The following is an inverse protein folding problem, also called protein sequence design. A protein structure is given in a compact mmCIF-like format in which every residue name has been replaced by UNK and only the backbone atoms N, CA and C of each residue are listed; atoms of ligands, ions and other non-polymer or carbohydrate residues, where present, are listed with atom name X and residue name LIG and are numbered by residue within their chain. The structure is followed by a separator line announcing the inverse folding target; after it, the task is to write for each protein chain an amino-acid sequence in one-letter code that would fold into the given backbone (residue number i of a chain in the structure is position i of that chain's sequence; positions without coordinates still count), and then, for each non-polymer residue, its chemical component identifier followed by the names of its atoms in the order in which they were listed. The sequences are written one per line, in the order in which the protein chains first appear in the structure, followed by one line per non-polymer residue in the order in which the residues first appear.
data_IF_260965677048
#
_entry.id   IF_260965677048
#
_cell.length_a   1.000
_cell.length_b   1.000
_cell.length_c   1.000
_cell.angle_alpha   90.00
_cell.angle_beta   90.00
_cell.angle_gamma   90.00
#
_symmetry.space_group_name_H-M   'P 1'
#
loop_
_entity.id
_entity.type
_entity.pdbx_description
1 polymer ?
#
# COMPACT_ATOMS: atom_id res chain seq x y z
N UNK A 1 19.30 -3.72 10.21
CA UNK A 1 20.69 -3.81 8.67
C UNK A 1 21.65 -2.56 8.27
N UNK A 2 22.52 -3.27 7.67
CA UNK A 2 23.72 -1.86 7.61
C UNK A 2 23.13 -0.86 5.95
N UNK A 3 22.88 -0.07 6.89
CA UNK A 3 22.27 0.88 5.62
C UNK A 3 23.24 1.91 4.53
N UNK A 4 23.69 1.00 3.29
CA UNK A 4 24.50 2.05 3.02
C UNK A 4 23.66 3.35 1.81
N UNK A 5 24.15 4.47 2.16
CA UNK A 5 22.84 5.52 1.84
C UNK A 5 23.84 6.32 0.75
N UNK A 6 25.11 6.25 0.70
CA UNK A 6 25.77 7.08 -0.18
C UNK A 6 25.92 6.61 -1.48
N UNK A 7 25.75 5.08 -1.82
CA UNK A 7 25.83 4.56 -3.19
C UNK A 7 24.04 5.22 -3.90
N UNK A 8 24.70 4.67 -5.35
CA UNK A 8 23.46 4.68 -6.33
C UNK A 8 22.68 3.26 -6.23
N UNK A 9 21.19 3.47 -6.29
CA UNK A 9 20.41 2.89 -6.77
C UNK A 9 19.62 2.90 -7.60
N UNK A 10 19.53 1.70 -8.57
CA UNK A 10 18.05 1.56 -9.45
C UNK A 10 17.73 0.59 -9.04
N UNK A 11 16.16 1.04 -9.73
CA UNK A 11 14.87 -0.11 -10.20
C UNK A 11 14.28 0.35 -11.07
N UNK A 12 13.32 -0.99 -11.05
CA UNK A 12 12.02 -0.90 -12.15
C UNK A 12 11.14 -0.03 -11.59
N UNK A 13 10.90 1.10 -11.75
CA UNK A 13 9.31 1.74 -11.35
C UNK A 13 7.83 1.89 -11.67
N UNK A 14 7.42 1.30 -13.12
CA UNK A 14 6.29 0.71 -13.26
C UNK A 14 6.27 -0.52 -13.15
N UNK A 15 4.31 -0.75 -13.05
CA UNK A 15 4.25 -1.90 -12.99
C UNK A 15 4.90 -3.29 -13.90
N UNK A 16 5.03 -3.91 -13.47
CA UNK A 16 5.28 -5.52 -14.30
C UNK A 16 4.41 -5.48 -15.52
N UNK A 17 4.95 -6.09 -16.41
CA UNK A 17 4.36 -6.44 -17.58
C UNK A 17 4.84 -5.14 -18.72
N UNK A 18 3.97 -5.99 -20.37
CA UNK A 18 4.33 -5.03 -21.54
C UNK A 18 3.44 -3.97 -21.48
N UNK A 19 3.86 -2.54 -21.76
CA UNK A 19 3.34 -1.16 -21.66
C UNK A 19 3.39 -0.18 -22.68
N UNK A 20 3.33 0.50 -22.82
CA UNK A 20 3.45 1.42 -23.72
C UNK A 20 4.81 2.53 -23.85
N UNK A 21 4.64 2.19 -21.98
CA UNK A 21 6.11 3.06 -21.67
C UNK A 21 6.25 2.26 -20.37
N UNK A 22 7.68 1.96 -19.79
CA UNK A 22 8.75 1.77 -18.80
C UNK A 22 9.22 2.67 -18.35
N UNK A 23 9.31 2.48 -17.01
CA UNK A 23 10.09 3.29 -15.94
C UNK A 23 11.50 3.06 -15.17
N UNK A 24 12.23 3.01 -15.45
CA UNK A 24 13.45 2.90 -14.40
C UNK A 24 14.08 4.36 -13.65
N UNK A 25 14.18 3.90 -12.46
CA UNK A 25 14.32 4.85 -11.60
C UNK A 25 15.73 4.47 -11.03
N UNK A 26 16.44 5.80 -10.84
CA UNK A 26 17.88 5.89 -10.46
C UNK A 26 18.10 6.79 -9.32
N UNK A 27 18.77 6.74 -8.10
CA UNK A 27 19.01 7.61 -7.02
C UNK A 27 20.06 7.69 -6.16
N UNK A 28 21.26 8.29 -6.15
CA UNK A 28 22.05 8.79 -5.57
C UNK A 28 23.51 9.49 -6.04
N UNK A 29 24.68 9.54 -5.31
CA UNK A 29 25.52 11.10 -5.82
C UNK A 29 26.07 10.85 -7.01
N UNK A 30 25.79 9.69 -7.47
CA UNK A 30 26.44 9.05 -9.40
C UNK A 30 25.48 8.99 -10.32
N UNK A 31 24.30 9.37 -10.13
CA UNK A 31 23.56 9.74 -11.55
C UNK A 31 23.39 10.19 -12.26
N UNK A 32 24.13 11.14 -12.38
CA UNK A 32 24.63 11.96 -13.68
C UNK A 32 25.67 11.09 -14.28
N UNK A 33 26.51 10.33 -13.53
CA UNK A 33 28.12 9.84 -14.28
C UNK A 33 27.97 8.74 -14.50
N UNK A 34 26.52 7.80 -14.12
CA UNK A 34 26.09 6.65 -14.69
C UNK A 34 25.26 6.55 -15.89
N UNK A 35 24.53 7.88 -15.85
CA UNK A 35 23.56 7.92 -17.14
C UNK A 35 24.27 8.57 -18.36
N UNK A 36 25.43 9.45 -18.30
CA UNK A 36 26.10 9.88 -19.25
C UNK A 36 27.16 8.98 -19.81
N UNK A 37 27.24 7.64 -19.36
CA UNK A 37 28.10 6.39 -20.11
C UNK A 37 27.39 5.74 -21.15
N UNK A 38 26.12 6.43 -21.43
CA UNK A 38 24.48 5.25 -22.29
C UNK A 38 23.83 6.40 -22.94
N UNK A 39 23.73 7.33 -21.87
CA UNK A 39 22.18 8.12 -22.62
C UNK A 39 23.26 9.07 -23.68
N UNK A 40 22.36 9.84 -24.66
CA UNK A 40 22.89 10.23 -25.86
C UNK A 40 21.79 11.31 -25.55
N UNK A 41 22.20 12.37 -24.87
CA UNK A 41 20.82 13.91 -25.21
C UNK A 41 20.87 14.47 -26.43
N UNK A 42 19.62 14.85 -26.89
CA UNK A 42 19.35 15.54 -27.73
C UNK A 42 19.77 16.69 -28.09
N UNK A 43 20.00 17.60 -26.77
CA UNK A 43 20.81 18.55 -26.36
C UNK A 43 21.63 19.02 -25.41
N UNK A 44 22.77 18.35 -25.80
CA UNK A 44 24.06 18.59 -24.78
C UNK A 44 24.45 19.03 -24.11
N UNK A 45 24.13 20.78 -24.26
CA UNK A 45 24.68 22.01 -24.31
C UNK A 45 23.73 21.90 -22.57
N UNK A 46 21.80 21.91 -22.95
CA UNK A 46 21.33 21.40 -21.52
C UNK A 46 21.08 20.55 -20.92
N UNK A 47 21.29 19.69 -21.29
CA UNK A 47 21.85 18.48 -20.16
C UNK A 47 22.65 18.85 -19.72
N UNK A 48 24.27 19.48 -19.82
CA UNK A 48 25.06 19.64 -18.74
C UNK A 48 24.62 20.80 -17.47
N UNK A 49 24.08 21.66 -17.93
CA UNK A 49 23.88 22.88 -17.27
C UNK A 49 22.59 22.69 -16.96
N UNK A 50 21.84 21.87 -16.95
CA UNK A 50 20.72 21.40 -15.41
C UNK A 50 21.14 21.22 -14.11
N UNK A 51 20.54 22.40 -13.99
CA UNK A 51 20.70 22.52 -12.36
C UNK A 51 19.40 22.69 -11.24
N UNK A 52 18.21 22.33 -12.57
CA UNK A 52 17.25 22.05 -11.92
C UNK A 52 16.33 20.63 -12.29
N UNK A 53 15.12 20.23 -12.08
CA UNK A 53 14.21 19.48 -12.35
C UNK A 53 13.68 19.59 -14.18
N UNK A 54 14.07 19.10 -15.19
CA UNK A 54 14.16 18.94 -16.57
C UNK A 54 14.09 17.28 -16.90
N UNK A 55 13.12 17.92 -17.97
CA UNK A 55 13.07 16.61 -18.78
C UNK A 55 14.07 16.55 -20.31
N UNK A 56 14.77 15.61 -20.54
CA UNK A 56 15.86 15.38 -21.63
C UNK A 56 15.34 14.57 -22.79
N UNK A 57 14.62 14.64 -23.74
CA UNK A 57 14.45 13.67 -25.04
C UNK A 57 16.51 13.08 -24.93
N UNK A 58 16.45 11.63 -25.56
CA UNK A 58 17.61 11.56 -26.46
C UNK A 58 17.58 10.03 -26.38
N UNK A 59 18.76 9.16 -26.86
CA UNK A 59 18.68 7.74 -27.37
C UNK A 59 19.35 7.50 -26.21
N UNK A 60 19.68 5.98 -25.59
CA UNK A 60 20.04 5.16 -24.68
C UNK A 60 20.37 4.53 -25.70
N UNK A 61 21.81 4.06 -25.43
CA UNK A 61 22.69 2.72 -26.13
C UNK A 61 22.50 1.42 -25.07
N UNK A 62 21.86 0.80 -25.51
CA UNK A 62 21.72 -0.29 -24.29
C UNK A 62 22.45 -1.40 -25.49
N UNK A 63 23.52 -2.25 -24.49
CA UNK A 63 23.65 -3.43 -25.06
C UNK A 63 23.32 -4.68 -24.50
N UNK A 64 22.53 -5.66 -25.67
CA UNK A 64 21.96 -6.74 -25.20
C UNK A 64 22.96 -7.87 -25.53
N UNK A 65 23.30 -8.27 -24.28
CA UNK A 65 23.87 -9.93 -24.16
C UNK A 65 23.09 -11.05 -24.58
N UNK A 66 22.64 -11.07 -26.70
CA UNK A 66 22.00 -11.98 -27.04
C UNK A 66 22.82 -13.07 -27.31
N UNK A 67 22.43 -14.74 -26.75
CA UNK A 67 23.31 -15.36 -27.15
C UNK A 67 23.49 -15.82 -28.67
N UNK A 68 22.74 -15.67 -29.58
CA UNK A 68 22.69 -15.42 -31.26
C UNK A 68 23.88 -15.13 -31.55
N UNK A 69 24.52 -16.01 -32.76
CA UNK A 69 25.99 -16.04 -33.21
C UNK A 69 25.69 -14.92 -34.36
N UNK A 70 24.76 -14.60 -34.96
CA UNK A 70 24.25 -13.49 -35.83
C UNK A 70 23.24 -12.35 -35.38
N UNK A 71 23.10 -11.98 -33.95
CA UNK A 71 22.86 -11.07 -33.35
C UNK A 71 22.90 -9.42 -34.07
N UNK A 72 22.15 -8.88 -34.84
CA UNK A 72 21.99 -7.96 -35.54
C UNK A 72 22.41 -6.74 -34.76
N UNK A 73 22.90 -6.91 -33.62
CA UNK A 73 22.56 -5.91 -32.31
C UNK A 73 23.83 -5.52 -31.52
N UNK A 74 25.29 -6.37 -32.47
CA UNK A 74 26.03 -6.79 -31.26
C UNK A 74 26.64 -5.18 -31.06
N UNK A 75 26.69 -4.01 -31.78
CA UNK A 75 27.21 -2.55 -31.57
C UNK A 75 26.06 -2.02 -30.53
N UNK A 76 25.40 -2.90 -30.26
CA UNK A 76 24.16 -2.11 -28.86
C UNK A 76 23.38 -1.77 -29.80
N UNK A 77 21.92 -1.59 -28.99
CA UNK A 77 20.21 -1.18 -30.12
C UNK A 77 19.90 0.17 -28.89
N UNK A 78 20.02 1.23 -29.69
CA UNK A 78 19.97 2.77 -29.98
C UNK A 78 18.25 3.10 -29.27
N UNK A 79 17.68 3.07 -28.51
CA UNK A 79 16.78 3.53 -27.95
C UNK A 79 15.56 4.60 -27.56
N UNK A 80 15.04 5.20 -28.01
CA UNK A 80 14.90 6.65 -27.83
C UNK A 80 14.12 6.11 -26.53
N UNK A 81 14.59 7.57 -25.64
CA UNK A 81 14.28 7.27 -24.24
C UNK A 81 13.91 9.11 -24.09
N UNK A 82 13.00 9.10 -23.05
CA UNK A 82 12.73 10.49 -22.09
C UNK A 82 13.39 10.89 -20.39
N UNK A 83 14.49 11.39 -20.32
CA UNK A 83 15.00 11.57 -19.05
C UNK A 83 14.80 12.45 -17.99
N UNK A 84 13.66 12.16 -17.21
CA UNK A 84 13.76 13.22 -16.49
C UNK A 84 15.03 13.23 -15.47
N UNK A 85 15.58 14.73 -15.47
CA UNK A 85 16.84 14.83 -14.10
C UNK A 85 16.46 15.66 -13.20
N UNK A 86 16.60 14.82 -12.16
CA UNK A 86 16.80 15.84 -10.63
C UNK A 86 18.27 16.13 -10.25
N UNK A 87 18.71 17.00 -10.99
CA UNK A 87 20.14 17.43 -10.46
C UNK A 87 20.55 17.41 -8.88
N UNK A 88 19.99 17.88 -7.92
CA UNK A 88 20.06 18.39 -6.65
C UNK A 88 19.12 17.67 -5.49
N UNK A 89 18.97 17.88 -4.24
CA UNK A 89 18.37 17.13 -3.35
C UNK A 89 17.29 17.34 -3.60
N UNK A 90 16.47 18.19 -4.29
CA UNK A 90 15.18 18.16 -4.45
C UNK A 90 14.42 17.28 -5.45
N UNK A 91 14.61 16.42 -4.67
CA UNK A 91 13.95 14.78 -5.80
C UNK A 91 12.87 14.16 -4.61
N UNK A 92 12.72 13.53 -4.82
CA UNK A 92 11.74 12.57 -3.99
C UNK A 92 12.40 11.67 -2.46
N UNK A 93 13.86 11.08 -2.99
CA UNK A 93 14.85 10.70 -2.15
C UNK A 93 15.45 11.62 -1.26
N UNK A 94 15.71 12.99 -1.50
CA UNK A 94 16.36 14.07 -1.32
C UNK A 94 17.86 13.91 -1.75
N UNK A 95 17.97 12.67 -2.67
CA UNK A 95 19.15 12.59 -3.62
C UNK A 95 19.38 13.27 -5.04
N UNK A 96 19.96 13.24 -6.12
CA UNK A 96 20.20 13.40 -7.36
C UNK A 96 19.30 12.28 -7.67
N UNK A 97 18.34 12.21 -8.69
CA UNK A 97 17.78 11.29 -9.47
C UNK A 97 17.02 11.38 -10.45
N UNK A 98 16.95 9.82 -11.11
CA UNK A 98 16.75 10.19 -12.76
C UNK A 98 15.63 9.32 -13.16
N UNK A 99 14.52 9.55 -13.80
CA UNK A 99 14.29 8.71 -14.02
C UNK A 99 13.87 8.28 -15.51
N UNK A 100 14.39 6.96 -16.37
CA UNK A 100 14.48 6.82 -17.23
C UNK A 100 13.27 6.44 -18.17
N UNK A 101 12.07 6.80 -19.00
CA UNK A 101 10.70 6.68 -19.52
C UNK A 101 11.53 5.97 -21.12
N UNK A 102 11.12 4.86 -21.22
CA UNK A 102 11.09 4.19 -22.35
C UNK A 102 10.12 3.16 -22.78
N UNK A 103 10.07 2.12 -23.95
CA UNK A 103 9.53 1.59 -24.14
C UNK A 103 8.96 0.02 -23.20
N UNK A 104 7.86 0.22 -22.77
CA UNK A 104 7.69 -0.84 -21.55
C UNK A 104 7.66 -2.16 -21.93
N UNK A 105 8.83 -2.49 -22.62
CA UNK A 105 9.08 -4.06 -22.78
C UNK A 105 10.11 -4.72 -21.52
N UNK A 106 9.71 -5.96 -20.99
CA UNK A 106 10.36 -6.66 -19.62
C UNK A 106 11.99 -7.02 -20.28
N UNK A 107 12.09 -7.95 -21.21
CA UNK A 107 13.31 -7.85 -21.61
C UNK A 107 14.12 -6.82 -21.86
N UNK A 108 13.75 -5.56 -22.48
CA UNK A 108 14.60 -4.35 -22.28
C UNK A 108 15.01 -3.58 -21.33
N UNK A 109 14.16 -3.74 -20.42
CA UNK A 109 13.74 -3.07 -19.00
C UNK A 109 14.95 -3.88 -17.80
N UNK A 110 14.86 -4.95 -18.58
CA UNK A 110 15.92 -5.93 -17.69
C UNK A 110 17.12 -5.90 -18.09
N UNK A 111 17.47 -5.51 -19.13
CA UNK A 111 18.72 -5.59 -20.09
C UNK A 111 19.19 -4.40 -19.27
N UNK A 112 18.01 -2.90 -19.60
CA UNK A 112 18.75 -1.74 -18.95
C UNK A 112 19.15 -1.73 -17.38
N UNK A 113 18.37 -2.42 -16.41
CA UNK A 113 19.10 -2.07 -14.93
C UNK A 113 19.95 -3.16 -15.13
N UNK A 114 20.03 -4.02 -15.91
CA UNK A 114 21.42 -4.65 -15.53
C UNK A 114 22.82 -4.14 -16.13
N UNK A 115 22.52 -3.45 -17.34
CA UNK A 115 23.74 -2.31 -17.62
C UNK A 115 23.94 -1.52 -16.65
N UNK A 116 22.53 -0.81 -15.90
CA UNK A 116 22.92 0.49 -14.79
C UNK A 116 23.51 -0.43 -14.06
N UNK A 117 23.37 -1.49 -13.37
CA UNK A 117 23.83 -2.15 -12.51
C UNK A 117 25.41 -2.38 -12.75
N UNK A 118 25.84 -2.52 -13.75
CA UNK A 118 26.92 -3.33 -14.46
C UNK A 118 27.84 -1.72 -14.48
N UNK A 119 27.36 -0.63 -14.32
CA UNK A 119 27.59 0.88 -14.43
C UNK A 119 27.78 1.74 -12.98
N UNK A 120 28.11 0.88 -11.79
CA UNK A 120 28.29 0.99 -10.95
C UNK A 120 26.84 1.39 -10.17
N UNK A 121 24.95 1.22 -10.32
CA UNK A 121 23.96 1.15 -9.68
C UNK A 121 24.08 -0.34 -9.12
N UNK A 122 23.46 -0.26 -8.08
CA UNK A 122 22.85 -1.66 -6.97
C UNK A 122 21.59 -1.53 -7.40
N UNK A 123 21.22 -2.91 -7.60
CA UNK A 123 19.61 -2.89 -6.90
C UNK A 123 18.68 -2.74 -5.80
N UNK A 124 17.94 -1.70 -5.89
CA UNK A 124 17.32 -1.00 -4.56
C UNK A 124 16.52 -2.65 -4.30
N UNK A 125 16.74 -2.00 -2.88
CA UNK A 125 15.78 -3.15 -2.15
C UNK A 125 14.34 -2.61 -1.90
N UNK A 126 13.24 -3.12 -1.68
CA UNK A 126 12.22 -3.25 -1.26
C UNK A 126 11.93 -2.03 -0.41
N UNK A 127 11.26 -0.82 -0.77
CA UNK A 127 10.73 0.34 -0.30
C UNK A 127 11.89 1.67 -0.01
N UNK A 128 13.09 1.05 -0.83
CA UNK A 128 14.41 1.54 -0.45
C UNK A 128 14.54 3.22 -0.71
N UNK A 129 13.72 3.44 -2.24
CA UNK A 129 13.42 4.90 -2.26
C UNK A 129 12.82 5.67 -1.26
N UNK A 130 11.69 5.25 -1.04
CA UNK A 130 10.56 5.96 0.07
C UNK A 130 11.13 6.13 1.73
N UNK A 131 12.16 4.88 1.64
CA UNK A 131 13.46 5.11 3.35
C UNK A 131 14.06 6.09 3.03
N UNK A 132 14.95 6.32 1.81
CA UNK A 132 15.51 7.49 1.59
C UNK A 132 14.96 8.90 1.52
N UNK A 133 13.55 8.49 1.25
CA UNK A 133 12.79 9.73 1.41
C UNK A 133 12.68 10.54 2.83
N UNK A 134 12.44 9.49 3.80
CA UNK A 134 12.16 9.47 5.37
C UNK A 134 13.30 10.18 6.01
N UNK A 135 14.53 9.06 5.54
CA UNK A 135 15.91 9.91 6.22
C UNK A 135 16.37 10.92 5.67
N UNK A 136 16.41 11.40 4.37
CA UNK A 136 16.15 12.72 4.16
C UNK A 136 15.49 14.20 4.71
N UNK A 137 14.34 13.13 5.61
CA UNK A 137 13.55 14.33 6.29
C UNK A 137 12.27 15.06 5.55
N UNK A 138 12.11 14.24 4.39
CA UNK A 138 11.24 14.54 2.86
C UNK A 138 9.68 14.28 3.61
N UNK A 139 9.73 13.00 4.02
CA UNK A 139 8.51 12.50 5.18
C UNK A 139 8.18 11.93 6.28
N UNK A 140 7.58 12.27 6.77
CA UNK A 140 8.04 11.03 7.99
C UNK A 140 7.73 9.68 7.94
N UNK A 141 7.13 8.85 9.13
CA UNK A 141 7.29 7.63 8.76
C UNK A 141 5.54 7.46 8.81
N UNK A 142 4.85 7.89 9.37
CA UNK A 142 3.34 8.08 9.23
C UNK A 142 2.90 8.66 7.87
N UNK A 143 4.12 9.39 6.55
CA UNK A 143 3.60 9.64 5.72
C UNK A 143 4.14 8.86 4.91
N UNK A 144 5.10 8.25 5.11
CA UNK A 144 5.96 7.16 3.82
C UNK A 144 5.37 5.76 4.44
N UNK A 145 4.29 5.55 5.53
CA UNK A 145 3.12 4.45 5.81
C UNK A 145 2.43 4.75 4.40
N UNK A 146 1.78 6.06 4.64
CA UNK A 146 0.52 6.70 3.33
C UNK A 146 0.81 6.07 2.06
N UNK A 147 2.41 6.27 1.82
CA UNK A 147 2.30 6.30 0.23
C UNK A 147 1.92 4.61 0.19
N UNK A 148 2.45 3.77 0.66
CA UNK A 148 1.99 2.34 0.65
C UNK A 148 0.46 2.32 0.56
N UNK A 149 -0.42 2.95 1.62
CA UNK A 149 -1.81 3.23 1.43
C UNK A 149 -2.25 3.58 0.07
N UNK A 150 -1.59 4.48 -0.54
CA UNK A 150 -2.07 4.96 -1.86
C UNK A 150 -2.26 3.86 -2.86
N UNK A 151 -1.01 3.41 -3.03
CA UNK A 151 -0.62 2.38 -3.75
C UNK A 151 -1.60 1.21 -3.68
N UNK A 152 -1.62 0.82 -2.41
CA UNK A 152 -2.90 -0.34 -2.43
C UNK A 152 -4.23 -0.17 -2.16
N UNK A 153 -4.23 0.92 -2.18
CA UNK A 153 -5.83 1.52 -1.84
C UNK A 153 -6.44 0.65 -3.04
N UNK A 154 -7.91 0.22 -3.00
CA UNK A 154 -8.37 -0.81 -3.10
C UNK A 154 -9.62 -0.16 -3.45
N UNK A 155 -10.37 0.92 -2.69
CA UNK A 155 -11.28 2.37 -2.88
C UNK A 155 -11.17 3.14 -2.87
N UNK A 156 -12.33 4.31 -2.76
CA UNK A 156 -11.73 5.98 -2.78
C UNK A 156 -12.33 6.18 -1.39
N UNK A 157 -12.33 5.33 -0.39
CA UNK A 157 -12.69 5.90 0.90
C UNK A 157 -11.16 5.17 1.45
N UNK A 158 -10.25 3.80 1.29
CA UNK A 158 -8.86 3.94 1.26
C UNK A 158 -7.94 5.05 0.89
N UNK A 159 -8.40 5.28 -0.15
CA UNK A 159 -7.32 6.65 -1.57
C UNK A 159 -7.39 7.96 -0.30
N UNK A 160 -8.51 8.24 0.24
CA UNK A 160 -9.42 9.32 0.59
C UNK A 160 -8.06 9.46 2.20
N UNK A 161 -8.12 8.37 2.83
CA UNK A 161 -7.82 8.08 4.12
C UNK A 161 -6.46 8.61 3.79
N UNK A 162 -5.88 7.47 2.77
CA UNK A 162 -4.52 7.51 2.72
C UNK A 162 -3.50 8.78 2.04
N UNK A 163 -4.89 9.46 1.64
CA UNK A 163 -4.17 10.75 0.70
C UNK A 163 -4.39 11.86 1.93
N UNK A 164 -5.19 11.66 2.74
CA UNK A 164 -5.38 12.92 3.85
C UNK A 164 -3.61 12.07 4.80
N UNK A 165 -3.28 11.12 4.90
CA UNK A 165 -2.28 10.90 5.44
C UNK A 165 -1.09 11.58 4.99
N UNK A 166 -0.61 10.98 3.99
CA UNK A 166 -0.01 11.66 2.79
C UNK A 166 0.18 13.05 3.18
N UNK A 167 -1.05 13.97 3.47
CA UNK A 167 -0.87 14.92 3.51
C UNK A 167 -0.30 15.69 4.67
N UNK A 168 0.13 14.85 5.43
CA UNK A 168 -0.21 15.58 6.93
C UNK A 168 -0.44 15.18 7.51
N UNK A 169 -1.65 14.57 7.78
CA UNK A 169 -2.74 14.56 8.70
C UNK A 169 -3.02 14.79 10.28
N UNK A 170 -2.32 13.60 10.99
CA UNK A 170 -2.24 13.58 11.72
C UNK A 170 -1.18 14.03 12.10
N UNK A 171 0.10 13.57 11.38
CA UNK A 171 1.83 13.87 12.15
C UNK A 171 2.00 15.49 12.02
N UNK A 172 0.78 16.56 11.45
CA UNK A 172 1.11 17.66 11.73
C UNK A 172 0.59 18.24 13.23
N UNK A 173 0.10 17.49 13.59
CA UNK A 173 -0.77 17.78 14.81
C UNK A 173 -0.03 17.32 16.10
N UNK A 174 0.89 15.96 16.19
CA UNK A 174 1.49 15.23 16.59
C UNK A 174 2.91 16.16 16.65
N UNK A 175 3.48 16.41 15.29
CA UNK A 175 4.85 17.46 15.18
C UNK A 175 4.41 18.98 16.19
N UNK A 176 2.88 19.39 16.16
CA UNK A 176 2.85 20.78 16.67
C UNK A 176 2.90 20.35 18.22
N UNK A 177 2.40 19.03 18.58
CA UNK A 177 2.00 19.03 20.09
C UNK A 177 3.50 18.92 21.00
N UNK A 178 4.68 18.09 20.07
CA UNK A 178 5.54 17.58 20.68
C UNK A 178 6.91 19.14 20.57
N UNK A 179 6.05 19.96 19.60
CA UNK A 179 6.70 21.18 19.20
C UNK A 179 6.59 21.81 20.81
N UNK A 180 5.29 22.13 21.09
CA UNK A 180 4.45 22.45 22.20
C UNK A 180 4.96 22.51 23.45
N UNK A 181 5.23 21.10 23.81
CA UNK A 181 6.44 19.87 24.66
C UNK A 181 7.97 20.21 25.05
N UNK A 182 8.12 20.65 23.87
CA UNK A 182 9.67 20.83 23.87
C UNK A 182 9.86 22.47 24.19
N UNK A 183 9.19 23.36 23.70
CA UNK A 183 9.63 24.73 24.17
C UNK A 183 9.01 24.83 26.19
N UNK A 184 7.93 23.89 26.04
CA UNK A 184 7.65 23.86 27.69
C UNK A 184 8.82 23.31 28.30
N UNK A 185 9.19 22.41 28.12
CA UNK A 185 10.63 21.65 28.60
C UNK A 185 11.27 22.32 29.11
N UNK A 186 12.19 23.46 27.38
CA UNK A 186 13.34 24.09 27.71
C UNK A 186 13.11 25.11 28.79
N UNK A 187 11.66 26.00 28.63
CA UNK A 187 11.55 26.85 30.00
C UNK A 187 11.36 26.13 31.25
N UNK A 188 11.41 24.80 31.24
CA UNK A 188 11.40 24.40 32.81
C UNK A 188 12.97 24.24 33.10
N UNK A 189 13.43 23.60 32.14
CA UNK A 189 15.34 23.53 32.56
C UNK A 189 15.85 25.00 32.43
N UNK A 190 15.80 25.88 31.66
CA UNK A 190 15.93 27.52 31.79
C UNK A 190 16.21 27.82 33.79
N UNK A 191 14.36 27.19 34.13
CA UNK A 191 13.97 27.59 35.06
C UNK A 191 14.81 27.13 36.34
N UNK A 192 15.57 26.05 36.34
CA UNK A 192 16.54 25.25 37.31
C UNK A 192 17.64 25.62 37.29
N UNK A 193 18.31 26.04 35.91
CA UNK A 193 19.68 26.39 35.63
C UNK A 193 19.63 27.97 36.09
N UNK A 194 18.98 28.86 36.23
CA UNK A 194 18.66 30.10 36.55
C UNK A 194 17.50 30.65 38.00
N UNK A 195 18.00 29.58 38.88
CA UNK A 195 17.02 29.61 40.49
C UNK A 195 17.63 30.29 40.88
N UNK A 196 19.11 31.01 40.94
CA UNK A 196 19.78 32.04 41.64
C UNK A 196 19.04 33.31 41.38
N UNK A 197 18.88 33.70 40.02
CA UNK A 197 18.48 34.70 39.30
C UNK A 197 17.01 35.37 39.31
N UNK A 198 16.05 34.60 40.31
CA UNK A 198 15.00 35.27 40.54
C UNK A 198 13.78 35.36 39.21
N UNK A 199 14.31 34.55 38.40
CA UNK A 199 13.91 34.53 37.09
C UNK A 199 12.67 33.19 36.55
N UNK A 200 11.64 33.74 36.98
CA UNK A 200 10.29 32.47 36.70
C UNK A 200 10.27 32.49 35.07
N UNK A 201 10.38 31.70 33.89
CA UNK A 201 10.08 31.39 32.98
C UNK A 201 9.00 30.79 32.31
N UNK A 202 8.46 30.03 33.18
CA UNK A 202 6.83 29.63 33.22
C UNK A 202 6.66 29.42 34.59
N UNK A 203 5.33 29.97 34.13
CA UNK A 203 4.32 29.99 35.74
C UNK A 203 3.42 28.80 36.64
N UNK A 204 3.57 28.44 37.07
CA UNK A 204 2.58 26.87 37.63
C UNK A 204 1.40 27.15 37.09
N UNK A 205 0.72 28.29 36.67
CA UNK A 205 -0.43 28.35 36.07
C UNK A 205 -0.30 27.98 34.14
N UNK A 206 0.36 28.24 33.74
CA UNK A 206 0.92 28.09 32.71
C UNK A 206 1.48 26.80 32.49
N UNK A 207 1.96 26.31 32.85
CA UNK A 207 2.66 24.38 33.12
C UNK A 207 1.38 24.14 32.81
N UNK A 208 0.24 23.87 33.94
CA UNK A 208 -1.14 23.43 34.33
C UNK A 208 -1.89 23.67 33.06
N UNK A 209 -1.72 24.62 32.31
CA UNK A 209 -2.54 25.06 31.10
C UNK A 209 -2.03 24.53 29.65
N UNK A 210 -0.83 24.21 29.89
CA UNK A 210 0.05 23.80 28.20
C UNK A 210 -0.30 21.92 28.70
N UNK A 211 0.19 21.34 29.83
CA UNK A 211 0.12 19.94 30.13
C UNK A 211 -1.36 19.83 29.76
N UNK A 212 -2.56 20.33 30.49
CA UNK A 212 -3.98 19.79 30.16
C UNK A 212 -4.42 20.23 28.55
N UNK A 213 -4.01 20.68 28.00
CA UNK A 213 -3.86 21.51 26.58
C UNK A 213 -3.32 20.17 25.55
N UNK A 214 -2.24 19.89 26.17
CA UNK A 214 -1.59 18.52 25.50
C UNK A 214 -2.30 17.18 25.98
N UNK A 215 -2.70 16.88 26.80
CA UNK A 215 -3.67 15.81 27.18
C UNK A 215 -5.01 16.02 26.64
N UNK A 216 -5.57 17.19 26.09
CA UNK A 216 -6.60 17.08 25.65
C UNK A 216 -6.24 16.18 23.95
N UNK A 217 -5.07 17.61 23.30
CA UNK A 217 -4.65 16.56 22.21
C UNK A 217 -4.43 15.17 21.80
N UNK A 218 -4.10 15.34 22.95
CA UNK A 218 -3.67 13.15 22.79
C UNK A 218 -4.69 12.71 22.81
N UNK A 219 -5.40 12.64 23.69
CA UNK A 219 -6.96 12.35 23.53
C UNK A 219 -7.76 12.12 22.31
N UNK A 220 -7.45 13.70 21.50
CA UNK A 220 -8.14 13.69 20.16
C UNK A 220 -7.58 12.57 19.48
N UNK A 221 -6.49 12.53 19.52
CA UNK A 221 -5.65 12.45 18.74
C UNK A 221 -5.64 10.39 18.63
N UNK A 222 -5.47 9.87 20.18
CA UNK A 222 -6.00 8.10 20.54
C UNK A 222 -7.60 8.25 19.92
N UNK A 223 -8.48 9.13 19.84
CA UNK A 223 -9.85 8.69 19.62
C UNK A 223 -9.62 8.77 17.74
N UNK A 224 -9.26 9.21 17.39
CA UNK A 224 -8.98 9.44 15.43
C UNK A 224 -8.00 7.88 15.15
N UNK A 225 -6.93 7.79 15.86
CA UNK A 225 -6.36 6.23 15.79
C UNK A 225 -7.26 5.35 16.18
N UNK A 226 -7.96 5.10 17.17
CA UNK A 226 -8.91 3.77 17.28
C UNK A 226 -10.31 3.87 16.07
N UNK A 227 -10.64 5.12 15.19
CA UNK A 227 -11.35 5.32 14.47
C UNK A 227 -10.96 4.60 13.39
N UNK A 228 -9.81 4.86 12.83
CA UNK A 228 -8.53 4.22 12.15
C UNK A 228 -8.42 2.79 11.94
N UNK A 229 -8.49 2.31 13.81
CA UNK A 229 -8.15 0.42 13.38
C UNK A 229 -9.57 -0.36 13.10
N UNK A 230 -10.53 0.33 13.25
CA UNK A 230 -12.14 0.00 13.74
C UNK A 230 -12.49 0.38 11.99
N UNK A 231 -11.72 1.20 11.41
CA UNK A 231 -11.84 1.37 9.67
C UNK A 231 -11.66 0.30 8.83
N UNK A 232 -10.15 -0.25 9.24
CA UNK A 232 -10.19 -1.41 8.18
C UNK A 232 -10.48 -2.09 6.99
N UNK A 233 -10.70 -1.65 5.99
CA UNK A 233 -11.43 -2.44 4.95
C UNK A 233 -12.12 -3.44 5.02
N UNK A 234 -13.10 -4.12 4.70
CA UNK A 234 -13.46 -5.63 4.24
C UNK A 234 -12.95 -6.33 3.38
N UNK A 235 -12.46 -7.02 3.70
CA UNK A 235 -11.66 -8.16 2.26
C UNK A 235 -12.82 -8.14 1.12
N UNK A 236 -12.61 -7.57 0.22
CA UNK A 236 -13.77 -8.06 -0.87
C UNK A 236 -13.33 -9.01 -2.05
N UNK A 237 -14.78 -9.67 -1.39
CA UNK A 237 -14.75 -11.49 -2.23
C UNK A 237 -15.91 -11.22 -3.56
N UNK A 238 -15.18 -11.16 -4.84
CA UNK A 238 -16.04 -11.35 -5.77
C UNK A 238 -16.60 -12.48 -6.48
N UNK A 239 -17.84 -12.28 -6.59
CA UNK A 239 -18.59 -13.78 -7.38
C UNK A 239 -18.35 -13.42 -8.74
N UNK A 240 -17.96 -14.13 -8.93
CA UNK A 240 -17.55 -14.52 -11.07
C UNK A 240 -17.88 -15.96 -11.08
N UNK A 241 -18.27 -15.20 -12.43
CA UNK A 241 -18.69 -16.87 -13.74
C UNK A 241 -19.71 -16.99 -14.56
N UNK A 242 -19.60 -17.54 -15.28
CA UNK A 242 -20.69 -17.71 -16.96
C UNK A 242 -22.16 -17.43 -16.73
N UNK A 243 -22.59 -16.49 -17.39
CA UNK A 243 -23.73 -16.23 -17.41
C UNK A 243 -24.89 -17.33 -16.81
N UNK A 244 -25.64 -16.68 -15.61
CA UNK A 244 -26.92 -17.71 -15.40
C UNK A 244 -25.97 -18.71 -14.19
N UNK A 245 -25.26 -18.94 -13.85
CA UNK A 245 -23.92 -19.48 -13.06
C UNK A 245 -24.83 -19.46 -11.73
N UNK A 246 -25.64 -18.75 -11.47
CA UNK A 246 -26.15 -18.93 -9.88
C UNK A 246 -25.42 -17.79 -9.13
N UNK A 247 -24.69 -16.62 -9.31
CA UNK A 247 -23.77 -15.51 -8.69
C UNK A 247 -24.67 -14.87 -7.87
N UNK A 248 -25.97 -14.17 -8.29
CA UNK A 248 -26.80 -13.25 -7.86
C UNK A 248 -27.20 -14.30 -6.39
N UNK A 249 -27.94 -15.14 -6.66
CA UNK A 249 -28.83 -16.44 -6.41
C UNK A 249 -27.91 -16.63 -4.86
N UNK A 250 -26.46 -16.95 -4.95
CA UNK A 250 -25.66 -17.24 -4.06
C UNK A 250 -25.59 -15.91 -3.57
N UNK A 251 -25.23 -14.63 -3.98
CA UNK A 251 -25.18 -13.49 -3.14
C UNK A 251 -26.60 -13.36 -1.99
N UNK A 252 -27.47 -13.16 -2.46
CA UNK A 252 -28.78 -13.14 -1.75
C UNK A 252 -28.88 -14.28 -1.10
N UNK A 253 -28.27 -15.46 -0.70
CA UNK A 253 -28.80 -16.92 -0.09
C UNK A 253 -27.71 -16.44 1.09
N UNK A 254 -26.68 -15.60 0.74
CA UNK A 254 -25.33 -15.69 1.86
C UNK A 254 -25.55 -15.00 2.35
N UNK A 255 -26.43 -13.23 2.08
CA UNK A 255 -26.60 -12.53 2.77
C UNK A 255 -27.66 -12.23 3.49
N UNK A 256 -28.58 -13.33 3.03
CA UNK A 256 -29.96 -13.25 3.48
C UNK A 256 -30.92 -11.75 3.51
N UNK A 257 -30.60 -11.48 1.96
CA UNK A 257 -31.43 -9.98 1.86
C UNK A 257 -32.18 -10.49 0.32
N UNK A 258 -33.13 -10.15 0.38
CA UNK A 258 -33.87 -10.46 -1.25
C UNK A 258 -33.63 -8.56 -1.78
N UNK A 259 -32.55 -8.19 -2.73
CA UNK A 259 -32.52 -7.25 -3.31
C UNK A 259 -32.61 -5.93 -2.96
N UNK A 260 -32.49 -5.06 -1.67
CA UNK A 260 -33.29 -3.82 -1.93
C UNK A 260 -31.53 -3.33 -1.01
N UNK A 261 -30.77 -2.18 -2.04
CA UNK A 261 -30.05 -1.73 -1.72
C UNK A 261 -29.04 -1.18 -2.86
N UNK A 262 -29.38 -0.58 -3.95
CA UNK A 262 -28.99 0.26 -4.89
C UNK A 262 -28.33 1.30 -3.98
N UNK A 263 -26.87 1.46 -4.30
CA UNK A 263 -26.37 2.55 -3.78
C UNK A 263 -26.73 4.13 -4.41
N UNK A 264 -27.88 4.61 -3.90
CA UNK A 264 -27.79 5.86 -4.26
C UNK A 264 -26.80 7.12 -3.78
N UNK A 265 -26.12 6.73 -4.31
CA UNK A 265 -24.77 8.29 -4.31
C UNK A 265 -24.84 8.41 -6.21
N UNK A 266 -25.50 9.58 -6.62
CA UNK A 266 -25.72 10.60 -7.74
C UNK A 266 -24.41 10.90 -8.06
N UNK A 267 -24.03 9.87 -9.42
CA UNK A 267 -23.04 10.84 -9.85
C UNK A 267 -22.10 9.64 -10.62
N UNK A 268 -21.90 8.36 -10.10
CA UNK A 268 -20.91 7.02 -10.85
C UNK A 268 -21.61 6.28 -11.56
N UNK A 269 -21.41 5.69 -12.62
CA UNK A 269 -21.79 4.75 -13.39
C UNK A 269 -21.35 3.49 -12.66
N UNK A 270 -22.94 2.67 -12.24
CA UNK A 270 -23.06 1.96 -11.95
C UNK A 270 -22.82 0.47 -12.39
N UNK A 271 -22.47 -0.65 -11.84
CA UNK A 271 -23.23 -2.17 -12.43
C UNK A 271 -22.34 -3.27 -11.73
N UNK A 272 -22.41 -3.06 -9.94
CA UNK A 272 -21.92 -4.22 -9.38
C UNK A 272 -22.70 -3.95 -8.25
N UNK A 273 -23.19 -5.34 -7.41
CA UNK A 273 -23.91 -5.09 -6.07
C UNK A 273 -22.72 -5.04 -4.99
N UNK A 274 -22.57 -4.64 -3.90
CA UNK A 274 -21.47 -4.80 -3.22
C UNK A 274 -22.18 -4.74 -2.04
N UNK A 275 -22.96 -5.90 -1.13
CA UNK A 275 -23.20 -6.45 -0.06
C UNK A 275 -22.06 -6.58 0.93
N UNK A 276 -22.47 -6.11 2.69
CA UNK A 276 -21.37 -7.01 3.05
C UNK A 276 -22.00 -7.96 4.40
N UNK A 277 -20.94 -9.01 4.39
CA UNK A 277 -21.50 -9.87 4.57
C UNK A 277 -20.60 -10.17 6.06
N UNK A 278 -21.72 -10.47 7.33
CA UNK A 278 -21.30 -10.79 8.58
C UNK A 278 -21.29 -11.84 8.85
N UNK A 279 -20.66 -12.89 8.64
CA UNK A 279 -21.36 -13.98 9.70
C UNK A 279 -19.86 -15.25 10.16
N UNK A 280 -20.22 -15.62 11.23
CA UNK A 280 -19.40 -16.22 12.20
C UNK A 280 -17.98 -15.13 12.20
N UNK A 281 -16.92 -16.12 11.86
CA UNK A 281 -15.55 -15.63 11.67
C UNK A 281 -15.19 -14.95 10.18
N UNK A 282 -16.30 -14.79 9.39
CA UNK A 282 -16.12 -14.19 8.05
C UNK A 282 -17.01 -12.73 8.04
N UNK A 283 -15.94 -11.87 8.15
CA UNK A 283 -16.35 -10.26 7.94
C UNK A 283 -15.40 -10.05 6.37
N UNK A 284 -16.28 -9.71 5.23
CA UNK A 284 -15.85 -9.51 3.85
C UNK A 284 -16.99 -8.10 3.33
N UNK A 285 -16.78 -7.88 2.49
CA UNK A 285 -17.88 -7.49 1.27
C UNK A 285 -18.06 -8.23 -0.29
N UNK A 286 -19.43 -8.29 -0.05
CA UNK A 286 -19.49 -9.56 -1.35
C UNK A 286 -19.79 -8.95 -2.30
N UNK A 287 -19.62 -9.43 -3.43
CA UNK A 287 -19.38 -8.53 -4.73
C UNK A 287 -19.75 -9.33 -5.96
N UNK A 288 -21.46 -9.17 -6.45
CA UNK A 288 -21.55 -9.95 -7.70
C UNK A 288 -21.33 -8.92 -8.89
N UNK A 289 -20.83 -9.68 -9.84
CA UNK A 289 -20.50 -9.24 -10.69
C UNK A 289 -21.50 -9.76 -12.23
N UNK A 290 -21.44 -9.13 -13.50
CA UNK A 290 -22.16 -9.30 -14.64
C UNK A 290 -21.22 -10.66 -15.32
N UNK A 291 -22.50 -11.99 -15.46
CA UNK A 291 -21.95 -13.04 -15.82
C UNK A 291 -20.65 -12.90 -17.22
N UNK A 292 -20.15 -13.74 -17.21
CA UNK A 292 -18.86 -14.15 -18.61
C UNK A 292 -19.48 -14.30 -19.34
N UNK A 293 -19.79 -13.66 -20.61
CA UNK A 293 -20.20 -13.62 -21.86
C UNK A 293 -19.14 -14.09 -23.25
N UNK A 294 -18.80 -15.09 -23.51
CA UNK A 294 -17.48 -15.14 -24.42
C UNK A 294 -17.76 -15.14 -25.98
N UNK A 295 -19.34 -14.26 -26.34
CA UNK A 295 -19.50 -14.32 -27.53
C UNK A 295 -19.85 -13.24 -27.90
N UNK A 296 -20.08 -11.56 -27.18
CA UNK A 296 -19.86 -10.33 -27.60
C UNK A 296 -19.11 -10.03 -28.28
N UNK A 297 -19.17 -9.86 -29.75
CA UNK A 297 -18.46 -8.57 -30.79
C UNK A 297 -18.86 -7.59 -30.66
N UNK A 298 -17.82 -6.60 -30.43
CA UNK A 298 -18.01 -5.30 -31.47
C UNK A 298 -18.77 -4.12 -30.22
N UNK A 299 -19.46 -4.31 -28.92
CA UNK A 299 -20.31 -3.32 -28.59
C UNK A 299 -19.65 -2.92 -27.22
N UNK A 300 -19.03 -4.53 -26.70
CA UNK A 300 -18.70 -4.27 -25.04
C UNK A 300 -17.13 -4.22 -24.25
N UNK A 301 -16.70 -3.78 -25.28
CA UNK A 301 -14.69 -3.80 -24.66
C UNK A 301 -15.07 -2.82 -23.41
N UNK A 302 -15.58 -1.94 -22.62
CA UNK A 302 -15.94 -0.84 -21.79
C UNK A 302 -16.58 -2.07 -20.98
N UNK A 303 -17.31 -2.65 -20.64
CA UNK A 303 -18.22 -4.02 -19.89
C UNK A 303 -17.17 -5.34 -19.50
N UNK A 304 -16.45 -5.28 -20.34
CA UNK A 304 -15.07 -6.18 -20.13
C UNK A 304 -13.99 -5.45 -19.49
N UNK A 305 -13.61 -4.59 -19.80
CA UNK A 305 -12.65 -3.67 -19.26
C UNK A 305 -12.76 -3.39 -18.00
N UNK A 306 -14.43 -3.05 -17.45
CA UNK A 306 -14.69 -2.68 -15.90
C UNK A 306 -14.67 -4.24 -15.50
N UNK A 307 -15.38 -5.18 -16.15
CA UNK A 307 -15.12 -6.36 -15.02
C UNK A 307 -13.72 -7.20 -14.90
N UNK A 308 -12.69 -6.74 -15.76
CA UNK A 308 -11.55 -7.12 -15.19
C UNK A 308 -11.05 -6.13 -14.38
N UNK A 309 -10.97 -4.58 -14.39
CA UNK A 309 -11.40 -3.56 -13.09
C UNK A 309 -11.33 -4.53 -12.04
N UNK A 310 -12.83 -4.80 -11.82
CA UNK A 310 -13.02 -5.08 -10.76
C UNK A 310 -12.86 -6.63 -10.11
N UNK A 311 -12.44 -7.28 -10.81
CA UNK A 311 -11.60 -8.82 -10.23
C UNK A 311 -10.24 -8.45 -10.02
N UNK A 312 -9.84 -7.40 -10.13
CA UNK A 312 -8.23 -6.76 -9.99
C UNK A 312 -7.89 -6.17 -9.20
N UNK A 313 -9.40 -5.59 -8.17
CA UNK A 313 -9.79 -5.19 -7.10
C UNK A 313 -10.17 -6.34 -5.96
N UNK A 314 -10.66 -7.57 -6.16
CA UNK A 314 -10.72 -8.98 -5.88
C UNK A 314 -9.18 -9.05 -4.79
N UNK A 315 -9.53 -9.77 -3.26
CA UNK A 315 -8.41 -10.16 -2.29
C UNK A 315 -8.83 -11.36 -2.41
N UNK A 316 -9.91 -12.00 -3.20
CA UNK A 316 -10.82 -13.48 -3.48
C UNK A 316 -11.57 -13.56 -4.20
N UNK A 317 -11.45 -14.38 -5.68
CA UNK A 317 -12.67 -14.74 -6.18
C UNK A 317 -12.74 -15.86 -6.22
N UNK A 318 -14.25 -16.03 -6.24
CA UNK A 318 -15.37 -17.13 -5.91
C UNK A 318 -15.59 -17.20 -7.45
N UNK A 319 -15.24 -18.34 -8.03
CA UNK A 319 -15.93 -18.64 -9.34
C UNK A 319 -16.90 -20.03 -9.09
N UNK A 320 -18.09 -19.07 -9.84
CA UNK A 320 -19.52 -20.19 -9.61
C UNK A 320 -19.30 -20.96 -11.44
N UNK A 321 -19.19 -21.96 -11.17
CA UNK A 321 -19.44 -22.92 -11.96
C UNK A 321 -20.93 -23.44 -11.59
N UNK A 322 -21.26 -23.66 -12.85
CA UNK A 322 -22.90 -24.55 -13.11
C UNK A 322 -22.52 -25.53 -13.08
N UNK A 323 -22.80 -26.73 -12.13
CA UNK A 323 -22.82 -28.28 -12.64
C UNK A 323 -23.88 -28.47 -13.19
N UNK A 324 -25.51 -28.22 -13.74
CA UNK A 324 -25.98 -28.87 -14.48
C UNK A 324 -25.46 -28.22 -15.88
N UNK A 325 -24.44 -27.61 -15.88
CA UNK A 325 -24.24 -27.23 -17.49
C UNK A 325 -22.60 -27.51 -17.88
N UNK A 326 -22.74 -28.19 -19.18
CA UNK A 326 -21.75 -29.05 -19.34
C UNK A 326 -20.77 -27.49 -20.42
N UNK A 327 -19.98 -26.98 -20.02
CA UNK A 327 -19.03 -26.30 -20.22
C UNK A 327 -17.55 -26.52 -20.63
N UNK A 328 -16.65 -26.73 -21.71
CA UNK A 328 -15.06 -26.54 -21.77
C UNK A 328 -14.94 -25.09 -21.79
N UNK A 329 -15.75 -24.25 -21.92
CA UNK A 329 -15.09 -22.46 -21.82
C UNK A 329 -15.00 -22.52 -20.33
N UNK A 330 -15.31 -23.18 -19.05
CA UNK A 330 -15.50 -22.45 -18.12
C UNK A 330 -13.46 -22.72 -17.85
N UNK A 331 -13.16 -23.87 -17.85
CA UNK A 331 -11.96 -24.51 -17.59
C UNK A 331 -10.91 -23.68 -17.93
N UNK A 332 -10.98 -23.11 -19.24
CA UNK A 332 -9.96 -21.88 -19.79
C UNK A 332 -9.77 -20.63 -19.88
N UNK A 333 -10.90 -19.88 -18.70
CA UNK A 333 -11.05 -18.97 -18.19
C UNK A 333 -10.24 -18.98 -16.73
N UNK A 334 -11.04 -20.27 -15.92
CA UNK A 334 -10.63 -20.55 -14.85
C UNK A 334 -8.89 -20.94 -14.86
N UNK A 335 -8.35 -21.27 -16.03
CA UNK A 335 -6.47 -21.18 -16.32
C UNK A 335 -5.96 -20.01 -16.21
N UNK A 336 -7.16 -19.34 -16.82
CA UNK A 336 -5.83 -17.57 -17.10
C UNK A 336 -6.21 -17.40 -16.07
N UNK A 337 -7.57 -17.37 -15.10
CA UNK A 337 -7.32 -16.40 -13.86
C UNK A 337 -5.91 -16.94 -13.46
N UNK A 338 -5.60 -18.53 -12.99
CA UNK A 338 -5.00 -18.61 -12.29
C UNK A 338 -3.48 -18.63 -12.44
N UNK A 339 -3.06 -17.94 -14.16
CA UNK A 339 -2.07 -17.90 -14.70
C UNK A 339 -2.00 -16.26 -14.34
N UNK A 340 -2.38 -15.40 -13.64
CA UNK A 340 -2.50 -14.53 -13.06
C UNK A 340 -2.26 -14.45 -11.63
N UNK A 341 -2.04 -15.36 -11.08
CA UNK A 341 -1.29 -15.80 -9.78
C UNK A 341 -2.76 -15.26 -8.43
N UNK A 342 -3.73 -15.04 -9.08
CA UNK A 342 -5.03 -14.66 -8.01
C UNK A 342 -4.71 -15.97 -7.32
N UNK A 343 -5.70 -15.65 -5.85
CA UNK A 343 -6.44 -17.00 -4.83
C UNK A 343 -7.80 -16.57 -5.96
N UNK A 344 -8.22 -18.00 -6.56
CA UNK A 344 -9.66 -18.19 -6.73
C UNK A 344 -10.08 -19.53 -6.31
N UNK A 345 -10.99 -19.31 -5.56
CA UNK A 345 -11.98 -20.62 -4.98
C UNK A 345 -13.07 -20.71 -6.05
N UNK A 346 -13.05 -22.14 -6.52
CA UNK A 346 -14.11 -22.51 -7.68
C UNK A 346 -15.04 -23.25 -6.78
N UNK A 347 -16.42 -23.26 -6.83
CA UNK A 347 -17.42 -23.39 -6.60
C UNK A 347 -18.43 -23.83 -7.55
N UNK A 348 -18.80 -25.10 -7.33
CA UNK A 348 -19.84 -25.59 -7.90
C UNK A 348 -21.09 -25.53 -7.64
N UNK A 349 -22.18 -24.09 -8.57
CA UNK A 349 -23.43 -23.97 -8.09
C UNK A 349 -24.54 -25.21 -8.54
N UNK A 350 -25.58 -25.34 -8.14
CA UNK A 350 -26.71 -25.55 -8.51
C UNK A 350 -26.22 -27.45 -8.24
N UNK A 351 -26.06 -27.47 -7.24
CA UNK A 351 -25.92 -29.37 -6.70
C UNK A 351 -27.24 -29.74 -6.62
N UNK A 352 -28.22 -29.43 -6.31
CA UNK A 352 -29.31 -29.76 -6.40
C UNK A 352 -29.99 -30.44 -7.88
N UNK A 353 -29.17 -29.97 -9.04
CA UNK A 353 -29.91 -30.29 -10.35
C UNK A 353 -28.63 -31.86 -10.42
N UNK A 354 -28.12 -32.16 -9.73
CA UNK A 354 -27.14 -32.95 -9.87
C UNK A 354 -27.22 -34.33 -9.31
N UNK A 355 -27.17 -35.63 -9.57
CA UNK A 355 -27.21 -36.32 -9.02
C UNK A 355 -25.98 -36.78 -8.31
N UNK A 356 -25.37 -36.84 -7.00
CA UNK A 356 -24.37 -36.93 -6.09
C UNK A 356 -23.97 -38.45 -6.33
N UNK A 357 -23.99 -39.23 -7.30
CA UNK A 357 -22.75 -40.27 -7.60
C UNK A 357 -21.77 -39.76 -8.48
N UNK A 358 -21.90 -38.47 -8.90
CA UNK A 358 -20.34 -38.01 -9.32
C UNK A 358 -20.09 -36.45 -9.09
N UNK A 359 -20.18 -36.65 -7.61
CA UNK A 359 -19.14 -35.18 -6.54
C UNK A 359 -17.91 -35.64 -6.42
N UNK A 360 -17.07 -35.10 -7.62
CA UNK A 360 -15.73 -34.98 -7.26
C UNK A 360 -15.52 -35.22 -5.55
N UNK A 361 -15.00 -35.99 -4.42
CA UNK A 361 -14.98 -36.13 -3.30
C UNK A 361 -13.06 -34.77 -3.22
N UNK A 362 -13.35 -34.45 -2.44
CA UNK A 362 -13.18 -33.06 -1.93
C UNK A 362 -11.57 -32.71 -1.85
N UNK A 363 -10.81 -34.15 -1.88
CA UNK A 363 -9.39 -33.62 -1.96
C UNK A 363 -8.19 -34.05 -3.52
N UNK A 364 -9.03 -34.41 -4.24
CA UNK A 364 -7.87 -35.01 -5.48
C UNK A 364 -8.59 -35.47 -6.59
N UNK A 365 -9.63 -34.64 -6.93
CA UNK A 365 -9.89 -34.10 -8.64
C UNK A 365 -9.50 -33.00 -9.21
N UNK A 366 -8.99 -33.26 -10.01
CA UNK A 366 -8.01 -32.77 -11.48
C UNK A 366 -8.61 -31.25 -12.03
N UNK A 367 -10.39 -31.25 -11.69
CA UNK A 367 -11.22 -30.29 -12.00
C UNK A 367 -11.00 -28.96 -11.16
N UNK A 368 -10.21 -28.65 -10.13
CA UNK A 368 -10.28 -27.66 -9.64
C UNK A 368 -11.60 -26.94 -8.81
N UNK A 369 -12.58 -27.16 -8.50
CA UNK A 369 -13.80 -27.38 -7.75
C UNK A 369 -13.60 -27.76 -7.04
N UNK A 370 -13.65 -26.41 -5.82
CA UNK A 370 -13.45 -27.28 -4.25
C UNK A 370 -14.48 -27.07 -3.16
N UNK A 371 -15.43 -26.55 -3.86
CA UNK A 371 -16.36 -26.60 -2.63
C UNK A 371 -17.91 -26.65 -3.94
N UNK A 372 -19.22 -27.42 -3.14
CA UNK A 372 -20.07 -27.24 -3.81
C UNK A 372 -21.06 -26.84 -3.09
N UNK A 373 -22.17 -26.23 -3.51
CA UNK A 373 -23.43 -25.36 -2.89
C UNK A 373 -24.77 -25.34 -4.01
N UNK A 374 -25.74 -25.66 -3.07
CA UNK A 374 -27.10 -25.87 -3.29
C UNK A 374 -27.68 -24.06 -2.96
N UNK A 375 -28.12 -23.32 -3.36
CA UNK A 375 -28.48 -22.12 -2.86
C UNK A 375 -29.99 -21.92 -2.57
N UNK A 376 -30.82 -23.41 -3.23
CA UNK A 376 -31.71 -23.60 -3.35
C UNK A 376 -32.62 -24.35 -1.91
N UNK A 377 -31.37 -25.29 -1.59
CA UNK A 377 -31.17 -26.42 -0.62
C UNK A 377 -30.95 -25.97 0.94
N UNK A 378 -29.89 -24.83 0.52
CA UNK A 378 -28.91 -24.34 1.52
C UNK A 378 -28.02 -25.06 1.25
N UNK A 379 -27.47 -26.62 0.81
CA UNK A 379 -26.27 -27.30 0.80
C UNK A 379 -25.27 -26.50 0.74
N UNK A 380 -24.40 -27.00 1.45
CA UNK A 380 -23.02 -26.91 1.12
C UNK A 380 -22.39 -25.43 1.55
N UNK A 381 -23.62 -24.35 2.29
CA UNK A 381 -23.48 -22.47 2.18
C UNK A 381 -22.13 -22.39 3.61
N UNK A 382 -22.54 -23.82 4.68
CA UNK A 382 -21.28 -23.10 5.75
C UNK A 382 -20.44 -23.60 5.89
N UNK A 383 -20.17 -24.71 4.71
CA UNK A 383 -18.28 -24.80 4.13
C UNK A 383 -18.13 -24.13 3.31
N UNK A 384 -18.78 -23.59 2.64
CA UNK A 384 -18.31 -22.34 1.85
C UNK A 384 -17.71 -20.98 2.47
N UNK A 385 -18.44 -20.65 3.70
CA UNK A 385 -18.65 -19.95 4.40
C UNK A 385 -17.13 -19.92 5.44
N UNK A 386 -17.22 -20.92 5.44
CA UNK A 386 -15.72 -21.24 6.83
C UNK A 386 -14.41 -21.86 5.70
N UNK A 387 -14.66 -22.30 4.53
CA UNK A 387 -13.49 -21.49 3.34
C UNK A 387 -13.03 -20.66 2.81
N UNK A 388 -14.23 -19.16 2.98
CA UNK A 388 -13.92 -18.24 2.85
C UNK A 388 -13.08 -17.61 3.72
N UNK A 389 -13.40 -17.85 4.97
CA UNK A 389 -13.27 -17.59 6.00
C UNK A 389 -11.24 -17.91 6.61
N UNK A 390 -11.41 -18.97 6.03
CA UNK A 390 -9.62 -19.83 6.14
C UNK A 390 -9.04 -18.39 4.57
N UNK A 391 -9.50 -18.53 3.37
CA UNK A 391 -8.54 -18.24 2.32
C UNK A 391 -8.47 -16.75 2.34
N UNK A 392 -9.77 -15.96 3.24
CA UNK A 392 -9.28 -15.09 3.35
C UNK A 392 -8.52 -14.42 4.51
N UNK A 393 -8.54 -14.91 5.57
CA UNK A 393 -7.68 -15.14 6.02
C UNK A 393 -6.20 -15.47 6.17
N UNK A 394 -5.80 -15.89 5.58
CA UNK A 394 -4.62 -16.61 4.60
C UNK A 394 -3.94 -15.86 4.20
N UNK A 395 -4.76 -14.74 3.46
CA UNK A 395 -4.34 -13.97 1.93
C UNK A 395 -4.46 -12.88 2.86
N UNK A 396 -5.11 -12.69 3.72
CA UNK A 396 -4.86 -10.93 4.43
C UNK A 396 -4.13 -10.76 5.65
N UNK A 397 -3.74 -11.88 5.55
CA UNK A 397 -2.42 -12.35 6.53
C UNK A 397 -0.99 -10.86 6.47
N UNK A 398 -1.21 -10.69 4.61
CA UNK A 398 0.01 -9.84 4.24
C UNK A 398 0.14 -8.40 4.54
N UNK A 399 -1.56 -8.05 4.21
CA UNK A 399 -2.16 -6.97 3.82
C UNK A 399 -3.18 -5.81 4.85
N UNK A 400 -4.15 -6.45 5.80
CA UNK A 400 -4.65 -6.26 7.02
C UNK A 400 -3.43 -6.32 7.87
N UNK A 401 -2.75 -7.08 8.21
CA UNK A 401 -1.57 -7.23 9.43
C UNK A 401 -0.56 -6.16 9.18
N UNK A 402 -0.56 -5.69 7.98
CA UNK A 402 0.22 -4.26 7.98
C UNK A 402 -0.54 -3.26 8.28
N UNK A 403 -1.44 -2.79 7.64
CA UNK A 403 -1.94 -1.11 8.41
C UNK A 403 -2.88 -1.86 9.45
N UNK A 404 -3.13 -2.73 10.34
CA UNK A 404 -3.34 -2.97 11.79
C UNK A 404 -2.14 -2.84 12.34
N UNK A 405 -0.89 -3.19 11.67
CA UNK A 405 0.19 -3.25 13.25
C UNK A 405 1.08 -1.87 13.50
N UNK A 406 0.72 -0.76 11.99
CA UNK A 406 1.04 0.38 11.74
C UNK A 406 0.15 1.50 12.94
N UNK A 407 -1.05 1.03 12.53
CA UNK A 407 -2.20 1.86 13.42
C UNK A 407 -1.65 1.18 14.42
N UNK A 408 -1.80 0.17 15.47
CA UNK A 408 -1.30 -0.08 16.06
C UNK A 408 -0.31 0.07 17.40
N UNK A 409 0.82 0.26 16.15
CA UNK A 409 1.98 1.23 16.56
C UNK A 409 1.68 2.69 17.47
N UNK A 410 0.95 3.30 16.32
CA UNK A 410 0.88 4.68 16.37
C UNK A 410 0.19 4.48 17.54
N UNK A 411 -1.31 3.80 18.04
CA UNK A 411 -2.34 3.66 19.20
C UNK A 411 -1.52 3.19 20.26
N UNK A 412 -0.16 2.68 20.29
CA UNK A 412 0.56 2.21 21.70
C UNK A 412 1.38 3.63 21.75
N UNK A 413 1.64 4.18 21.46
CA UNK A 413 2.75 5.31 21.17
C UNK A 413 2.07 6.44 21.91
N UNK A 414 0.67 6.29 21.43
CA UNK A 414 0.03 7.38 21.53
C UNK A 414 -0.89 7.10 23.36
N UNK A 415 -1.12 5.68 23.36
CA UNK A 415 -1.45 5.39 24.67
C UNK A 415 -0.25 5.72 25.71
N UNK A 416 1.04 5.16 25.39
CA UNK A 416 2.10 5.59 26.25
C UNK A 416 2.08 6.96 26.49
N UNK A 417 2.20 7.91 25.41
CA UNK A 417 2.25 9.38 26.03
C UNK A 417 1.11 10.26 26.12
N UNK A 418 0.08 9.03 26.75
CA UNK A 418 -1.21 9.82 27.37
C UNK A 418 -0.91 9.26 28.72
N UNK A 419 -0.37 8.31 28.99
CA UNK A 419 -0.05 7.47 30.55
C UNK A 419 1.08 8.62 31.14
N UNK A 420 2.21 8.95 30.36
CA UNK A 420 3.19 9.56 30.81
C UNK A 420 2.45 11.21 30.88
N UNK A 421 1.67 11.62 30.04
CA UNK A 421 0.93 13.20 30.41
C UNK A 421 0.19 12.78 31.81
N UNK A 422 -0.33 11.92 32.21
CA UNK A 422 -1.22 11.97 33.36
C UNK A 422 -0.55 12.14 33.92
N UNK A 423 0.46 11.20 34.36
CA UNK A 423 1.57 11.55 35.63
C UNK A 423 2.31 12.65 35.40
N UNK A 424 2.42 13.17 34.40
CA UNK A 424 2.89 14.71 34.25
C UNK A 424 2.28 15.50 34.89
N UNK A 425 1.00 15.43 34.62
CA UNK A 425 -0.24 16.62 35.01
C UNK A 425 -0.73 16.06 36.33
N UNK A 426 -0.23 14.67 37.49
CA UNK A 426 -0.28 14.45 38.36
C UNK A 426 1.01 15.05 39.29
N UNK A 427 2.27 15.23 38.53
CA UNK A 427 3.44 15.94 39.45
C UNK A 427 3.00 17.57 39.44
N UNK A 428 2.58 17.83 38.40
CA UNK A 428 2.16 19.57 38.51
C UNK A 428 1.28 19.64 39.49
N UNK A 429 0.15 18.81 39.53
CA UNK A 429 -0.85 18.90 40.30
C UNK A 429 -0.57 19.16 41.60
N UNK A 430 0.03 18.30 42.07
CA UNK A 430 0.69 17.77 43.36
C UNK A 430 1.79 18.74 43.96
N UNK A 431 2.45 20.14 43.27
CA UNK A 431 3.33 21.14 43.57
C UNK A 431 4.49 19.88 43.30
N UNK A 432 4.75 19.27 42.66
CA UNK A 432 6.65 18.57 42.89
C UNK A 432 7.33 19.69 41.98
N UNK A 433 8.70 19.11 42.82
CA UNK A 433 9.74 20.07 41.56
C UNK A 433 9.40 19.99 40.58
N UNK A 434 10.21 20.58 39.79
CA UNK A 434 10.13 20.96 38.46
C UNK A 434 11.21 19.99 37.80
N UNK A 435 11.96 19.54 38.50
CA UNK A 435 13.12 18.27 38.01
C UNK A 435 11.93 17.15 37.88
N UNK A 436 11.30 16.46 38.65
CA UNK A 436 10.18 15.88 38.53
C UNK A 436 9.16 15.71 37.47
N UNK A 437 9.25 17.01 37.15
CA UNK A 437 7.60 17.72 35.90
C UNK A 437 8.68 17.71 34.79
N UNK A 438 10.23 17.67 34.49
CA UNK A 438 11.05 17.38 33.47
C UNK A 438 10.90 15.93 33.19
N UNK A 439 11.37 15.46 34.49
CA UNK A 439 11.35 13.62 34.22
C UNK A 439 10.11 13.27 33.40
N UNK A 440 9.24 13.74 33.93
CA UNK A 440 8.17 13.16 33.04
C UNK A 440 7.55 13.89 31.54
N UNK A 441 7.99 14.84 31.47
CA UNK A 441 7.56 15.37 30.08
C UNK A 441 8.75 14.65 29.03
N UNK A 442 9.99 14.35 29.80
CA UNK A 442 10.99 13.67 28.60
C UNK A 442 10.30 12.32 28.25
N UNK A 443 9.48 11.74 28.92
CA UNK A 443 8.99 10.26 28.72
C UNK A 443 7.42 10.68 28.45
N UNK A 444 6.85 11.59 27.87
CA UNK A 444 5.94 12.12 27.15
C UNK A 444 6.57 12.16 25.15
N UNK A 445 7.88 12.82 25.30
CA UNK A 445 8.30 12.92 24.13
C UNK A 445 8.81 12.11 23.07
N UNK A 446 9.18 10.53 24.44
CA UNK A 446 9.92 9.88 23.59
C UNK A 446 8.53 8.78 22.73
N UNK A 447 7.63 8.44 22.94
CA UNK A 447 6.84 7.94 22.47
C UNK A 447 6.38 8.63 21.32
N UNK A 448 5.78 9.86 21.67
CA UNK A 448 5.94 11.02 20.61
C UNK A 448 6.39 10.75 18.83
N UNK A 449 8.00 10.93 19.72
CA UNK A 449 9.19 10.34 18.26
C UNK A 449 9.29 9.37 17.79
N UNK A 450 8.51 8.17 18.50
CA UNK A 450 8.60 7.38 17.69
C UNK A 450 7.48 7.14 16.96
N UNK A 451 6.25 7.58 16.73
CA UNK A 451 5.39 7.66 16.08
C UNK A 451 5.69 8.96 14.74
N UNK A 452 6.10 9.56 14.54
CA UNK A 452 6.84 10.70 13.65
C UNK A 452 8.18 9.82 12.62
N UNK A 453 8.76 9.04 13.65
CA UNK A 453 10.32 8.67 13.68
C UNK A 453 11.35 9.10 13.63
N UNK A 454 11.01 10.63 14.20
CA UNK A 454 12.27 11.21 15.11
C UNK A 454 13.20 10.10 16.40
N UNK A 455 12.77 9.26 16.79
CA UNK A 455 13.16 8.28 16.86
C UNK A 455 12.53 6.97 16.45
N UNK A 456 14.11 6.14 16.17
CA UNK A 456 13.66 4.80 15.15
C UNK A 456 14.66 3.77 15.65
N UNK A 457 14.45 2.24 15.40
CA UNK A 457 15.53 1.52 15.45
C UNK A 457 15.79 1.01 13.71
N UNK A 458 17.06 0.21 13.76
CA UNK A 458 17.09 -0.20 12.63
C UNK A 458 15.73 -1.80 11.82
N UNK A 459 15.43 -2.45 12.90
CA UNK A 459 14.44 -3.47 12.71
C UNK A 459 12.96 -2.97 12.64
N UNK A 460 13.21 -2.01 13.23
CA UNK A 460 11.28 -1.04 12.71
C UNK A 460 11.23 -0.53 11.06
N UNK A 461 12.50 0.07 10.92
CA UNK A 461 12.53 0.65 9.89
C UNK A 461 12.47 -0.52 8.38
N UNK A 462 12.91 -1.40 8.72
CA UNK A 462 13.52 -2.50 7.97
C UNK A 462 11.87 -3.65 7.90
N UNK A 463 10.85 -3.56 8.85
CA UNK A 463 9.69 -4.44 8.83
C UNK A 463 8.91 -3.56 8.13
N UNK A 464 9.19 -2.09 8.17
CA UNK A 464 8.21 -1.28 7.32
C UNK A 464 8.89 -1.08 5.65
N UNK A 465 9.58 -0.98 5.90
CA UNK A 465 10.06 -0.54 3.93
C UNK A 465 10.12 -2.10 3.11
N UNK A 466 10.46 -3.38 3.98
CA UNK A 466 10.17 -4.57 3.35
C UNK A 466 8.99 -4.69 2.76
N UNK A 467 7.47 -4.49 3.02
CA UNK A 467 6.48 -4.32 2.59
C UNK A 467 6.40 -3.73 1.12
N UNK A 468 6.77 -2.69 0.60
CA UNK A 468 6.93 -1.83 -0.26
C UNK A 468 6.82 -2.62 -1.61
N UNK A 469 6.85 -2.25 -2.77
CA UNK A 469 7.49 -3.01 -4.04
C UNK A 469 9.17 -2.35 -4.05
N UNK A 470 9.50 -3.19 -5.05
CA UNK A 470 10.70 -2.33 -5.22
C UNK A 470 10.63 -1.30 -6.21
N UNK A 471 11.45 -0.08 -6.44
CA UNK A 471 11.45 1.38 -7.19
C UNK A 471 9.98 1.61 -7.03
N UNK A 472 9.57 1.23 -6.13
CA UNK A 472 8.31 2.17 -5.36
C UNK A 472 7.80 1.81 -4.10
#
# INVERSE_FOLDING_TARGET
MTLHLDDTIAALASAPGAGGRGIVRVSGGDVRRVLEQHFVPRDAERWRKATRAEWHPGEWRLVVDVPWDDAPFRDGLRLPVEVGLWPTKQSYTGQPLAELHLIGSPPLLEALLTQLCRSGCRAARPGEFTLRAFLAGRLDLLQAEAVLGVIDAADHVELDQALRQLAGGISHEIARLRSDLLDLLAELEAGLDFVDEDIEFVSHEQLMSRVAAAQQSVAELCDQASRRLTSSSRPRVVLAGLPNAGKSTLLNVLTGQSAALVSETSGTTRDYLCVPLDRDDLHVDLIDTAGWDATTSGIEAVAQQRRHEQWQQADLIVWCRDLSADSTIDESLVAELRREQRSILVVGTKADCVTLASTPSSEHSGDGVRVTVSALDGLGLDDLCARLSELVSAESRGRRQWLGMTAARCQNSLLAAREALERTAEAAALGLSDDLVIVELREVLEPLGHIVGAVYTDDVLDRVFSKFCIGK
#
